data_IF_547956692184
#
_entry.id   IF_547956692184
#
_cell.length_a   1.000
_cell.length_b   1.000
_cell.length_c   1.000
_cell.angle_alpha   90.00
_cell.angle_beta   90.00
_cell.angle_gamma   90.00
#
_symmetry.space_group_name_H-M   'P 1'
#
loop_
_entity.id
_entity.type
_entity.pdbx_description
1 polymer ?
#
# COMPACT_ATOMS: atom_id res chain seq x y z
N UNK A 1 17.96 -22.79 -0.56
CA UNK A 1 16.47 -22.38 -0.22
C UNK A 1 16.06 -22.13 -1.52
N UNK A 2 14.97 -23.08 -2.27
CA UNK A 2 14.04 -22.14 -3.36
C UNK A 2 13.52 -21.49 -2.48
N UNK A 3 13.59 -20.24 -3.17
CA UNK A 3 12.16 -19.33 -2.79
C UNK A 3 11.11 -19.64 -3.37
N UNK A 4 10.33 -20.30 -2.95
CA UNK A 4 8.61 -20.19 -3.75
C UNK A 4 8.35 -18.68 -3.83
N UNK A 5 7.92 -18.46 -4.92
CA UNK A 5 7.35 -17.46 -5.83
C UNK A 5 6.18 -17.72 -5.14
N UNK A 6 5.66 -16.47 -3.85
CA UNK A 6 4.74 -16.47 -3.68
C UNK A 6 3.67 -17.08 -4.04
N UNK A 7 2.81 -16.14 -5.39
CA UNK A 7 1.99 -17.05 -6.02
C UNK A 7 1.93 -18.29 -5.64
N UNK A 8 2.74 -19.44 -6.20
CA UNK A 8 2.39 -20.50 -6.55
C UNK A 8 2.61 -21.71 -4.84
N UNK A 9 2.98 -20.62 -4.32
CA UNK A 9 2.55 -21.17 -2.80
C UNK A 9 1.58 -20.97 -2.33
N UNK A 10 0.82 -19.77 -2.22
CA UNK A 10 -0.53 -19.04 -2.06
C UNK A 10 -1.80 -19.90 -3.27
N UNK A 11 -1.11 -20.23 -4.47
CA UNK A 11 -1.91 -21.05 -4.85
C UNK A 11 -2.65 -22.41 -4.62
N UNK A 12 -1.31 -23.10 -4.46
CA UNK A 12 -1.26 -24.65 -3.70
C UNK A 12 -1.72 -24.63 -2.49
N UNK A 13 -1.63 -23.49 -1.36
CA UNK A 13 -2.61 -23.22 -0.32
C UNK A 13 -4.15 -23.56 -0.68
N UNK A 14 -3.80 -22.60 -0.95
CA UNK A 14 -5.68 -22.55 -1.45
C UNK A 14 -6.21 -23.54 -1.91
N UNK A 15 -5.58 -24.78 -2.77
CA UNK A 15 -6.11 -25.49 -4.02
C UNK A 15 -5.86 -26.91 -2.77
N UNK A 16 -5.20 -26.72 -1.55
CA UNK A 16 -5.52 -27.74 0.18
C UNK A 16 -6.41 -27.01 0.69
N UNK A 17 -7.19 -26.73 0.50
CA UNK A 17 -8.35 -25.75 1.46
C UNK A 17 -7.76 -24.82 2.57
N UNK A 18 -6.73 -24.34 2.32
CA UNK A 18 -5.63 -23.06 3.53
C UNK A 18 -6.25 -22.11 3.24
N UNK A 19 -6.52 -20.75 3.77
CA UNK A 19 -6.75 -19.79 3.74
C UNK A 19 -5.63 -18.88 3.47
N UNK A 20 -5.40 -17.69 2.71
CA UNK A 20 -3.84 -17.53 2.98
C UNK A 20 -3.78 -16.00 3.09
N UNK A 21 -2.91 -15.42 3.82
CA UNK A 21 -2.65 -13.37 4.20
C UNK A 21 -1.10 -13.64 3.52
N UNK A 22 -0.92 -13.23 2.62
CA UNK A 22 0.54 -12.87 2.08
C UNK A 22 1.03 -11.66 2.62
N UNK A 23 1.96 -11.19 2.45
CA UNK A 23 3.22 -10.05 2.03
C UNK A 23 2.64 -9.57 1.39
N UNK A 24 2.94 -8.51 1.10
CA UNK A 24 2.70 -7.22 0.13
C UNK A 24 4.40 -7.95 -0.99
N UNK A 25 4.15 -7.37 -2.19
CA UNK A 25 2.89 -7.63 -2.84
C UNK A 25 2.09 -8.39 -3.02
N UNK A 26 2.42 -9.29 -2.99
CA UNK A 26 0.99 -10.32 -2.71
C UNK A 26 1.72 -11.24 -4.30
N UNK A 27 1.21 -10.72 -5.23
CA UNK A 27 2.05 -10.82 -6.70
C UNK A 27 2.45 -9.86 -7.71
N UNK A 28 3.18 -9.80 -8.38
CA UNK A 28 4.01 -9.10 -9.67
C UNK A 28 3.75 -8.86 -10.66
N UNK A 29 2.79 -9.72 -11.40
CA UNK A 29 2.61 -9.96 -12.86
C UNK A 29 0.97 -10.09 -12.31
N UNK A 30 0.26 -9.45 -13.95
CA UNK A 30 -1.24 -9.50 -13.93
C UNK A 30 -1.19 -11.41 -13.88
N UNK A 31 -0.61 -12.30 -14.63
CA UNK A 31 -0.84 -13.66 -14.78
C UNK A 31 -1.14 -14.26 -13.27
N UNK A 32 -0.14 -13.72 -12.22
CA UNK A 32 -0.44 -13.98 -10.91
C UNK A 32 -1.33 -13.47 -10.13
N UNK A 33 -2.39 -12.62 -10.39
CA UNK A 33 -2.98 -11.74 -10.29
C UNK A 33 -3.98 -12.34 -10.87
N UNK A 34 -4.74 -12.83 -11.86
CA UNK A 34 -5.59 -13.69 -12.65
C UNK A 34 -5.80 -15.01 -11.66
N UNK A 35 -4.58 -16.04 -12.30
CA UNK A 35 -4.51 -17.17 -11.18
C UNK A 35 -4.98 -17.27 -9.76
N UNK A 36 -4.34 -16.10 -9.01
CA UNK A 36 -4.54 -16.28 -7.63
C UNK A 36 -6.70 -15.84 -7.53
N UNK A 37 -6.88 -15.07 -8.40
CA UNK A 37 -8.44 -14.65 -8.53
C UNK A 37 -9.26 -16.15 -9.04
N UNK A 38 -8.89 -16.72 -9.60
CA UNK A 38 -9.08 -17.51 -10.38
C UNK A 38 -9.51 -18.88 -9.46
N UNK A 39 -7.96 -19.19 -8.53
CA UNK A 39 -8.36 -20.01 -7.62
C UNK A 39 -9.15 -19.85 -6.36
N UNK A 40 -8.86 -18.54 -5.91
CA UNK A 40 -10.04 -17.98 -4.72
C UNK A 40 -11.25 -18.33 -5.29
N UNK A 41 -11.62 -17.89 -6.48
CA UNK A 41 -12.75 -18.26 -7.02
C UNK A 41 -13.65 -19.98 -6.82
N UNK A 42 -12.43 -20.64 -7.41
CA UNK A 42 -12.65 -21.91 -7.51
C UNK A 42 -12.50 -23.32 -6.24
N UNK A 43 -11.99 -22.25 -4.92
CA UNK A 43 -11.72 -22.82 -3.90
C UNK A 43 -12.56 -22.56 -2.86
N UNK A 44 -13.21 -20.82 -2.63
CA UNK A 44 -13.76 -20.16 -2.19
C UNK A 44 -13.01 -19.71 -0.81
N UNK A 45 -11.73 -19.93 -0.81
CA UNK A 45 -10.60 -19.57 0.07
C UNK A 45 -10.77 -18.03 0.76
N UNK A 46 -10.24 -17.77 1.49
CA UNK A 46 -10.06 -15.79 1.58
C UNK A 46 -8.13 -15.91 1.10
N UNK A 47 -8.39 -14.87 0.63
CA UNK A 47 -6.83 -14.49 -0.20
C UNK A 47 -6.78 -13.18 0.49
N UNK A 48 -5.98 -12.54 1.27
CA UNK A 48 -5.18 -10.90 1.47
C UNK A 48 -3.69 -11.26 1.30
N UNK A 49 -3.98 -9.72 1.37
CA UNK A 49 -2.07 -9.04 1.37
C UNK A 49 -2.08 -8.09 2.47
N UNK A 50 -1.44 -8.71 2.86
CA UNK A 50 -1.13 -7.38 4.12
C UNK A 50 -0.44 -6.26 3.79
N UNK A 51 -1.01 -5.08 3.56
CA UNK A 51 -0.78 -3.70 3.54
C UNK A 51 -0.61 -2.86 4.88
N UNK A 52 0.39 -3.53 5.38
CA UNK A 52 0.99 -3.27 6.83
C UNK A 52 1.06 -1.19 7.17
N UNK A 53 1.37 -0.79 5.98
CA UNK A 53 1.44 0.74 5.95
C UNK A 53 -0.14 1.41 6.61
N UNK A 54 -1.37 0.41 6.72
CA UNK A 54 -2.67 0.91 6.80
C UNK A 54 -2.77 0.34 7.69
N UNK A 55 -2.79 -1.28 8.20
CA UNK A 55 -3.33 -2.19 9.36
C UNK A 55 -2.88 -2.17 10.08
N UNK A 56 -1.76 -1.73 10.09
CA UNK A 56 -0.54 -2.15 10.97
C UNK A 56 0.12 -0.46 11.81
N UNK A 57 -0.63 0.44 11.11
CA UNK A 57 -0.15 1.77 11.31
C UNK A 57 -1.51 2.36 12.23
N UNK A 58 -1.28 2.71 13.78
CA UNK A 58 -2.56 3.23 14.78
C UNK A 58 -3.30 4.43 14.07
N UNK A 59 -2.08 5.61 13.35
CA UNK A 59 -3.24 6.47 12.81
C UNK A 59 -3.67 6.74 11.27
N UNK A 60 -3.60 5.41 10.59
CA UNK A 60 -4.10 4.95 9.54
C UNK A 60 -5.62 4.66 10.02
N UNK A 61 -5.56 3.52 11.04
CA UNK A 61 -7.00 3.24 11.14
C UNK A 61 -7.57 4.13 12.15
N UNK A 62 -6.82 5.00 12.67
CA UNK A 62 -8.19 6.13 13.36
C UNK A 62 -8.37 7.66 12.19
N UNK A 63 -7.09 7.56 11.40
CA UNK A 63 -8.08 8.40 9.87
C UNK A 63 -9.47 7.57 9.55
N UNK A 64 -9.31 6.48 9.42
CA UNK A 64 -10.60 5.69 8.74
C UNK A 64 -11.73 5.95 9.66
N UNK A 65 -11.55 5.56 11.31
CA UNK A 65 -12.86 5.90 12.12
C UNK A 65 -13.42 7.64 11.89
N UNK A 66 -12.48 8.32 11.64
CA UNK A 66 -12.97 9.74 11.62
C UNK A 66 -13.65 9.85 10.41
N UNK A 67 -13.03 9.13 8.82
CA UNK A 67 -13.54 9.55 7.90
C UNK A 67 -15.25 9.02 7.80
N UNK A 68 -15.17 7.69 8.65
CA UNK A 68 -16.58 7.23 8.82
C UNK A 68 -17.50 7.87 9.44
N UNK A 69 -16.56 8.49 10.62
CA UNK A 69 -17.36 9.57 11.18
C UNK A 69 -18.43 11.16 10.74
N UNK A 70 -17.55 11.28 9.70
CA UNK A 70 -17.60 12.10 9.16
C UNK A 70 -17.09 13.44 9.09
N UNK A 71 -16.31 13.28 9.49
CA UNK A 71 -15.15 14.64 10.57
C UNK A 71 -14.28 15.11 9.36
N UNK A 72 -14.26 14.97 8.40
CA UNK A 72 -14.03 15.63 7.17
C UNK A 72 -14.61 15.87 5.60
N UNK A 73 -16.01 15.39 5.90
CA UNK A 73 -17.10 15.32 4.87
C UNK A 73 -16.59 14.47 3.94
N UNK A 74 -17.02 14.28 2.67
CA UNK A 74 -16.75 13.75 1.23
C UNK A 74 -15.30 13.57 1.23
N UNK A 75 -14.49 12.88 1.02
CA UNK A 75 -12.94 12.19 0.39
C UNK A 75 -12.72 13.06 -0.87
N UNK A 76 -12.38 13.91 -0.85
CA UNK A 76 -11.91 14.42 -2.80
C UNK A 76 -10.76 14.60 -3.17
N UNK A 77 -9.72 14.47 -2.30
CA UNK A 77 -8.32 13.96 -2.82
C UNK A 77 -7.50 13.30 -2.13
N UNK A 78 -6.59 12.38 -2.23
CA UNK A 78 -5.53 11.70 -1.16
C UNK A 78 -4.08 12.03 -2.02
N UNK A 79 -3.14 12.00 -0.77
CA UNK A 79 -1.81 12.49 -1.44
C UNK A 79 -1.36 11.52 -0.33
N UNK A 80 -0.29 10.21 -0.75
CA UNK A 80 0.41 9.12 0.08
C UNK A 80 1.47 9.31 -0.26
N UNK A 81 2.60 9.27 0.55
CA UNK A 81 4.10 9.43 0.40
C UNK A 81 4.38 7.85 1.50
N UNK A 82 5.03 6.99 0.39
CA UNK A 82 5.93 5.71 1.18
C UNK A 82 7.59 5.74 0.52
N UNK A 83 7.99 6.86 1.43
CA UNK A 83 9.43 6.61 0.96
C UNK A 83 10.40 5.67 2.06
N UNK A 84 10.98 5.08 1.91
CA UNK A 84 11.83 3.78 2.39
C UNK A 84 13.79 3.83 2.33
N UNK A 85 14.29 3.53 3.21
CA UNK A 85 15.36 3.24 3.69
C UNK A 85 16.09 2.03 2.81
N UNK A 86 16.97 2.17 1.77
CA UNK A 86 17.24 1.42 0.56
C UNK A 86 18.27 0.38 1.18
N UNK A 87 18.98 0.12 2.47
CA UNK A 87 19.65 -0.39 3.26
C UNK A 87 20.55 -1.55 2.06
N UNK A 88 21.21 -1.26 1.02
CA UNK A 88 21.57 -1.80 0.36
C UNK A 88 22.21 -3.06 0.62
N UNK A 89 23.65 -3.06 1.37
CA UNK A 89 24.03 -4.21 2.14
C UNK A 89 23.67 -5.44 2.45
N UNK A 90 22.23 -5.27 3.18
CA UNK A 90 21.09 -5.82 2.84
C UNK A 90 20.20 -6.53 2.43
N UNK A 91 20.13 -6.20 1.82
CA UNK A 91 19.37 -6.69 0.89
C UNK A 91 19.70 -8.05 -0.66
N UNK A 92 19.26 -8.87 -0.48
CA UNK A 92 19.36 -9.75 -1.60
C UNK A 92 19.62 -9.49 -2.89
N UNK A 93 20.59 -9.96 -3.61
CA UNK A 93 20.54 -9.97 -5.38
C UNK A 93 19.35 -9.91 -6.41
N UNK A 94 18.61 -10.91 -5.84
CA UNK A 94 17.24 -10.89 -6.79
C UNK A 94 16.40 -9.71 -6.24
N UNK A 95 16.20 -8.72 -5.66
CA UNK A 95 15.85 -7.28 -5.06
C UNK A 95 15.98 -6.77 -6.22
N UNK A 96 17.28 -6.48 -6.69
CA UNK A 96 17.65 -6.05 -8.27
C UNK A 96 17.50 -6.06 -9.58
N UNK A 97 16.75 -7.39 -9.06
CA UNK A 97 16.51 -7.72 -10.50
C UNK A 97 14.79 -7.68 -10.97
N UNK A 98 14.36 -6.84 -12.04
CA UNK A 98 13.36 -6.30 -12.39
C UNK A 98 11.79 -7.08 -12.20
N UNK A 99 12.71 -8.14 -12.80
CA UNK A 99 11.42 -8.84 -13.36
C UNK A 99 11.00 -10.08 -11.52
N UNK A 100 11.91 -10.15 -11.22
CA UNK A 100 11.98 -10.94 -9.41
C UNK A 100 10.91 -9.96 -8.45
N UNK A 101 11.23 -8.59 -8.28
CA UNK A 101 10.58 -7.60 -6.87
C UNK A 101 9.36 -7.21 -7.68
N UNK A 102 9.28 -7.26 -9.10
CA UNK A 102 7.85 -6.25 -9.85
C UNK A 102 7.86 -5.21 -9.50
N UNK A 103 9.11 -4.39 -8.98
CA UNK A 103 8.75 -2.76 -9.62
C UNK A 103 8.53 -2.29 -8.95
N UNK A 104 8.84 -0.71 -8.38
CA UNK A 104 8.96 -0.09 -6.97
C UNK A 104 7.19 0.61 -6.67
N UNK A 105 6.39 0.37 -8.07
CA UNK A 105 5.38 0.80 -7.78
C UNK A 105 4.25 -0.41 -7.74
N UNK A 106 4.87 -1.78 -8.31
CA UNK A 106 4.17 -3.16 -7.49
C UNK A 106 4.37 -3.32 -6.12
N UNK A 107 5.82 -3.09 -5.67
CA UNK A 107 6.51 -3.51 -4.66
C UNK A 107 6.18 -2.55 -3.05
N UNK A 108 6.38 -1.21 -3.18
CA UNK A 108 6.02 -0.45 -2.22
C UNK A 108 4.41 0.68 -2.40
N UNK A 109 4.49 0.87 -3.69
CA UNK A 109 3.17 1.98 -3.82
C UNK A 109 1.78 0.73 -3.69
N UNK A 110 2.11 -0.23 -3.49
CA UNK A 110 0.59 -0.80 -3.49
C UNK A 110 0.22 -0.96 -2.41
N UNK A 111 1.00 -0.86 -1.10
CA UNK A 111 0.20 0.43 0.15
C UNK A 111 -0.64 1.39 -0.31
N UNK A 112 0.21 2.24 -1.00
CA UNK A 112 -0.64 3.58 -1.52
C UNK A 112 -2.20 3.58 -2.44
N UNK A 113 -2.02 2.40 -3.20
CA UNK A 113 -3.10 2.22 -3.68
C UNK A 113 -4.10 1.58 -2.76
N UNK A 114 -4.08 0.55 -1.64
CA UNK A 114 -4.94 -0.04 -1.00
C UNK A 114 -5.60 0.97 -0.40
N UNK A 115 -4.55 2.37 0.35
CA UNK A 115 -5.12 3.12 0.84
C UNK A 115 -6.03 4.16 0.11
N UNK A 116 -5.44 4.56 -1.17
CA UNK A 116 -6.16 5.48 -1.97
C UNK A 116 -7.62 4.63 -2.02
N UNK A 117 -7.80 3.72 -2.19
CA UNK A 117 -9.34 3.04 -2.62
C UNK A 117 -10.07 2.89 -1.14
N UNK A 118 -9.31 2.49 0.19
CA UNK A 118 -9.93 2.51 1.38
C UNK A 118 -10.50 4.02 1.64
N UNK A 119 -9.49 5.34 1.30
CA UNK A 119 -10.06 6.29 2.32
C UNK A 119 -10.86 7.05 1.12
N UNK A 120 -11.15 6.87 -0.06
CA UNK A 120 -11.71 7.65 -1.32
C UNK A 120 -13.19 6.26 -0.73
N UNK A 121 -13.23 5.24 -0.10
CA UNK A 121 -14.43 4.34 0.03
C UNK A 121 -14.74 3.58 -1.47
N UNK A 122 -14.01 3.61 -2.06
CA UNK A 122 -14.01 2.88 -3.13
C UNK A 122 -13.72 1.56 -3.57
N UNK A 123 -13.92 0.90 -4.22
CA UNK A 123 -13.78 -0.47 -4.48
C UNK A 123 -12.93 -1.00 -5.58
N UNK A 124 -12.61 0.18 -6.65
CA UNK A 124 -11.51 0.10 -7.92
C UNK A 124 -11.57 1.49 -8.62
N UNK A 125 -10.31 1.67 -8.89
CA UNK A 125 -9.97 2.68 -9.22
C UNK A 125 -9.04 3.03 -10.60
N UNK A 126 -8.43 4.28 -11.49
CA UNK A 126 -8.23 4.10 -12.62
C UNK A 126 -7.01 4.61 -12.21
N UNK A 127 -6.06 4.51 -12.55
CA UNK A 127 -4.40 4.77 -13.11
C UNK A 127 -4.24 5.69 -14.23
N UNK A 128 -4.14 7.00 -13.36
CA UNK A 128 -4.47 8.20 -14.72
C UNK A 128 -2.85 8.36 -15.67
N UNK A 129 -1.79 8.25 -15.11
CA UNK A 129 -0.10 8.46 -15.48
C UNK A 129 0.26 7.89 -14.25
N UNK A 130 1.84 7.31 -14.39
CA UNK A 130 2.93 6.54 -13.70
C UNK A 130 3.83 7.05 -14.29
N UNK A 131 4.62 7.00 -13.85
CA UNK A 131 6.32 7.07 -13.87
C UNK A 131 7.45 6.42 -12.96
N UNK A 132 8.43 5.93 -13.22
CA UNK A 132 9.55 5.35 -12.47
C UNK A 132 10.47 5.26 -13.29
N UNK A 133 11.65 5.75 -12.32
CA UNK A 133 13.37 5.74 -12.49
C UNK A 133 13.85 5.15 -11.59
N UNK A 134 15.87 5.29 -12.06
CA UNK A 134 16.59 4.81 -11.48
C UNK A 134 17.69 6.36 -11.51
N UNK A 135 17.67 6.83 -10.26
CA UNK A 135 18.12 8.15 -10.29
C UNK A 135 19.36 7.94 -9.83
N UNK A 136 19.74 6.98 -8.76
CA UNK A 136 20.97 7.17 -8.59
C UNK A 136 21.99 5.97 -8.02
N UNK A 137 20.86 4.90 -8.80
CA UNK A 137 21.94 3.10 -8.43
C UNK A 137 22.06 2.79 -9.78
N UNK A 138 23.27 3.45 -10.59
CA UNK A 138 23.64 3.13 -11.85
C UNK A 138 24.08 1.95 -11.74
N UNK A 139 24.64 1.42 -10.69
CA UNK A 139 25.05 -0.42 -11.09
C UNK A 139 24.56 -1.16 -10.57
N UNK A 140 22.94 -0.36 -10.41
CA UNK A 140 21.69 -1.57 -10.03
C UNK A 140 20.51 -1.26 -10.87
N UNK A 141 21.16 -1.44 -12.53
CA UNK A 141 19.79 -0.71 -13.78
C UNK A 141 18.41 -1.70 -14.02
N UNK A 142 18.54 -2.89 -12.67
CA UNK A 142 17.39 -3.62 -12.76
C UNK A 142 16.03 -2.46 -11.61
N UNK A 143 17.28 -2.16 -10.58
CA UNK A 143 16.76 -1.36 -9.52
C UNK A 143 15.79 0.21 -9.57
N UNK A 144 14.62 0.43 -9.72
CA UNK A 144 14.04 1.47 -9.81
C UNK A 144 13.67 2.34 -8.18
N UNK A 145 14.17 2.86 -8.32
CA UNK A 145 14.30 3.86 -6.75
C UNK A 145 13.58 5.08 -6.61
N UNK A 146 12.59 5.36 -7.48
CA UNK A 146 11.68 6.46 -7.35
C UNK A 146 10.42 6.20 -8.01
N UNK A 147 9.46 6.42 -7.61
CA UNK A 147 8.52 5.94 -8.62
C UNK A 147 7.06 7.19 -8.19
N UNK A 148 6.02 7.55 -9.00
CA UNK A 148 4.60 8.04 -8.83
C UNK A 148 3.86 7.79 -9.55
N UNK A 149 2.11 8.15 -9.38
CA UNK A 149 1.31 7.49 -10.51
C UNK A 149 0.32 8.63 -9.41
N UNK A 150 -0.76 9.40 -10.47
CA UNK A 150 -1.83 10.16 -10.71
C UNK A 150 -3.13 8.87 -10.57
N UNK A 151 -3.77 8.98 -10.01
CA UNK A 151 -5.00 7.80 -9.47
C UNK A 151 -6.22 9.08 -9.38
N UNK A 152 -7.67 7.88 -9.96
CA UNK A 152 -8.82 8.59 -9.98
C UNK A 152 -10.34 7.48 -9.18
N UNK A 153 -11.03 7.79 -8.79
CA UNK A 153 -12.38 7.13 -8.92
C UNK A 153 -13.33 7.82 -9.65
N UNK A 154 -14.35 7.92 -9.51
CA UNK A 154 -15.42 9.18 -10.15
C UNK A 154 -15.23 10.15 -9.17
N UNK A 155 -15.93 9.97 -7.90
CA UNK A 155 -14.98 11.34 -6.91
C UNK A 155 -13.82 11.96 -6.45
N UNK A 156 -12.68 10.88 -6.28
CA UNK A 156 -11.78 10.88 -5.79
C UNK A 156 -10.74 11.16 -6.31
N UNK A 157 -9.55 12.50 -6.51
CA UNK A 157 -8.44 11.88 -7.22
C UNK A 157 -7.03 11.15 -6.35
N UNK A 158 -6.32 10.92 -6.50
CA UNK A 158 -4.84 10.70 -5.61
C UNK A 158 -3.46 10.96 -6.05
N UNK A 159 -2.64 11.37 -5.38
CA UNK A 159 -1.10 10.96 -5.85
C UNK A 159 -0.56 10.20 -4.57
N UNK A 160 0.64 8.98 -5.45
CA UNK A 160 1.51 8.41 -4.79
C UNK A 160 2.47 8.49 -5.19
N UNK A 161 3.61 8.75 -4.13
CA UNK A 161 4.98 8.93 -4.73
C UNK A 161 5.86 7.86 -3.68
N UNK A 162 6.31 7.22 -4.31
CA UNK A 162 7.56 6.19 -3.43
C UNK A 162 8.53 5.83 -3.89
N UNK A 163 9.73 6.12 -2.99
CA UNK A 163 11.17 6.06 -3.37
C UNK A 163 12.02 5.56 -2.43
N UNK A 164 13.37 5.21 -2.81
CA UNK A 164 14.52 4.54 -1.97
C UNK A 164 15.25 5.84 -1.24
N UNK A 165 14.91 6.53 -0.81
CA UNK A 165 15.46 8.01 -0.48
C UNK A 165 15.28 8.48 0.99
N UNK A 166 15.29 7.32 1.88
CA UNK A 166 15.04 8.02 3.03
C UNK A 166 16.70 8.07 3.47
N UNK A 167 17.01 9.43 3.43
CA UNK A 167 18.51 9.58 4.60
C UNK A 167 18.94 8.72 5.74
N UNK A 168 20.06 8.58 6.03
CA UNK A 168 20.61 7.94 7.03
C UNK A 168 19.99 8.78 8.24
N UNK A 169 20.30 9.81 8.37
CA UNK A 169 19.82 10.92 9.40
C UNK A 169 18.19 10.56 10.05
N UNK A 170 17.32 10.48 9.12
CA UNK A 170 16.28 10.36 9.93
C UNK A 170 16.37 8.82 10.62
N UNK A 171 15.38 8.77 11.98
CA UNK A 171 15.39 8.17 12.75
C UNK A 171 14.84 6.58 12.75
N UNK A 172 14.15 6.78 11.66
CA UNK A 172 13.37 5.40 11.36
C UNK A 172 13.69 4.92 9.62
N UNK A 173 13.29 3.95 9.27
CA UNK A 173 13.26 3.21 8.03
C UNK A 173 12.51 4.34 7.08
N UNK A 174 11.75 5.12 7.10
CA UNK A 174 10.74 5.67 6.10
C UNK A 174 10.15 6.93 6.79
N UNK A 175 9.84 7.69 5.57
CA UNK A 175 8.67 8.79 6.42
C UNK A 175 7.80 8.53 5.81
N UNK A 176 6.80 7.69 6.06
CA UNK A 176 5.12 7.85 6.06
C UNK A 176 4.56 8.55 6.27
N UNK A 177 3.74 9.45 4.85
CA UNK A 177 2.83 10.47 4.93
C UNK A 177 1.74 10.20 4.07
N UNK A 178 0.56 10.45 4.98
CA UNK A 178 -0.64 10.56 3.94
C UNK A 178 -1.52 11.83 4.17
N UNK A 179 -1.74 12.47 3.29
CA UNK A 179 -2.95 13.83 3.72
C UNK A 179 -4.79 13.21 2.48
N UNK A 180 -5.40 13.70 3.34
CA UNK A 180 -6.81 13.10 3.21
C UNK A 180 -7.43 14.35 3.30
N UNK A 181 -7.67 14.84 2.01
CA UNK A 181 -8.75 15.86 1.77
C UNK A 181 -10.20 15.86 1.71
N UNK A 182 -10.55 16.33 2.56
CA UNK A 182 -12.27 16.24 2.46
C UNK A 182 -12.79 17.33 2.19
N UNK A 183 -14.52 17.61 1.91
CA UNK A 183 -15.07 18.94 1.72
C UNK A 183 -15.65 19.73 2.65
N UNK A 184 -14.99 18.94 3.99
CA UNK A 184 -15.53 19.85 5.93
C UNK A 184 -14.29 20.20 5.80
N UNK A 185 -12.78 19.43 5.74
CA UNK A 185 -11.84 19.63 6.42
C UNK A 185 -10.43 18.76 6.01
N UNK A 186 -9.24 18.27 6.58
CA UNK A 186 -8.09 17.74 6.00
C UNK A 186 -7.89 16.45 6.74
N UNK A 187 -6.99 15.41 6.91
CA UNK A 187 -6.51 14.98 7.92
C UNK A 187 -5.07 14.51 6.95
N UNK A 188 -4.06 14.80 8.00
CA UNK A 188 -2.34 14.48 7.75
C UNK A 188 -2.01 13.83 8.73
N UNK A 189 -1.34 12.66 8.50
CA UNK A 189 -0.74 11.76 8.61
C UNK A 189 0.39 11.55 8.92
N UNK A 190 1.58 11.68 9.93
CA UNK A 190 2.77 11.05 10.21
C UNK A 190 3.14 9.87 10.94
N UNK A 191 3.12 8.61 10.59
CA UNK A 191 3.19 7.55 10.47
C UNK A 191 4.14 7.51 11.64
N UNK A 192 5.55 7.48 10.99
CA UNK A 192 6.66 6.68 11.56
C UNK A 192 7.57 8.25 12.61
N UNK A 193 7.55 9.19 11.98
CA UNK A 193 8.32 10.24 12.60
C UNK A 193 7.40 11.59 12.42
N UNK A 194 7.86 12.59 13.41
CA UNK A 194 7.40 13.70 13.68
C UNK A 194 8.46 14.78 12.93
N UNK A 195 9.08 15.28 12.18
CA UNK A 195 10.47 16.07 11.60
C UNK A 195 10.33 17.33 12.60
N UNK A 196 9.13 17.77 13.35
CA UNK A 196 9.12 19.38 13.87
C UNK A 196 9.63 18.50 15.47
N UNK A 197 9.57 17.43 15.66
CA UNK A 197 9.76 17.15 16.70
C UNK A 197 9.73 16.27 17.92
N UNK A 198 8.40 16.39 18.08
CA UNK A 198 7.07 15.53 18.81
C UNK A 198 7.74 14.07 18.59
N UNK A 199 7.71 13.40 20.14
CA UNK A 199 8.46 12.18 20.37
C UNK A 199 6.96 11.02 19.74
N UNK A 200 7.56 9.83 19.46
CA UNK A 200 6.61 8.77 19.04
C UNK A 200 6.99 8.69 17.46
N UNK A 201 5.88 7.95 16.96
CA UNK A 201 5.22 7.61 15.99
C UNK A 201 4.14 8.47 15.66
N UNK A 202 2.65 7.70 14.72
CA UNK A 202 1.48 7.48 14.62
C UNK A 202 0.83 8.77 15.15
N UNK A 203 1.31 10.20 14.28
CA UNK A 203 0.59 11.25 14.83
C UNK A 203 0.00 11.60 13.83
N UNK A 204 -1.32 11.95 14.21
CA UNK A 204 -2.13 12.62 13.22
C UNK A 204 -3.13 13.85 13.30
N UNK A 205 -2.97 14.63 12.10
CA UNK A 205 -3.54 16.04 12.36
C UNK A 205 -5.06 16.17 12.13
N UNK A 206 -6.06 16.58 12.33
CA UNK A 206 -7.29 16.61 11.64
C UNK A 206 -7.17 18.31 12.10
N UNK A 207 -7.75 19.05 10.72
CA UNK A 207 -8.06 20.40 10.64
C UNK A 207 -9.55 20.55 9.90
N UNK A 208 -10.14 20.90 10.38
CA UNK A 208 -11.82 21.47 10.19
C UNK A 208 -12.49 22.38 10.80
N UNK A 209 -13.85 22.80 10.49
CA UNK A 209 -14.32 23.98 10.74
C UNK A 209 -14.27 24.57 12.65
N UNK A 210 -13.49 23.61 13.32
CA UNK A 210 -13.28 24.47 15.14
C UNK A 210 -12.45 24.31 15.13
N UNK A 211 -11.40 23.87 14.43
CA UNK A 211 -9.40 24.25 14.11
C UNK A 211 -8.99 23.06 13.89
N UNK A 212 -7.71 23.48 14.73
CA UNK A 212 -6.35 22.44 13.83
C UNK A 212 -6.32 21.47 15.38
N UNK A 213 -7.07 20.19 15.49
CA UNK A 213 -7.06 19.13 16.77
C UNK A 213 -5.52 18.17 15.90
N UNK A 214 -4.46 18.42 16.94
CA UNK A 214 -3.41 17.00 17.15
C UNK A 214 -4.07 15.33 17.96
N UNK A 215 -3.61 14.72 17.40
CA UNK A 215 -4.24 13.38 17.94
C UNK A 215 -2.74 12.07 17.79
N UNK A 216 -2.12 11.75 19.19
CA UNK A 216 -1.22 10.95 19.40
C UNK A 216 -1.86 9.77 19.60
N UNK A 217 -1.72 8.42 18.06
CA UNK A 217 -2.94 7.68 17.99
C UNK A 217 -1.60 6.35 18.52
N UNK A 218 -0.72 6.07 19.03
CA UNK A 218 -0.11 4.99 19.73
C UNK A 218 -0.93 4.18 20.52
N UNK A 219 -1.84 4.22 21.17
CA UNK A 219 -2.47 3.67 21.89
C UNK A 219 -3.59 3.07 20.70
N UNK A 220 -4.34 3.30 19.33
CA UNK A 220 -5.05 2.98 18.73
C UNK A 220 -4.97 1.54 18.63
N UNK A 221 -6.49 0.85 18.73
CA UNK A 221 -6.44 -0.94 18.10
C UNK A 221 -5.73 -0.71 17.08
N UNK A 222 -5.12 -2.08 16.73
CA UNK A 222 -5.18 -2.69 15.68
C UNK A 222 -6.19 -3.82 15.14
N UNK A 223 -7.38 -3.44 14.47
CA UNK A 223 -8.43 -4.65 14.21
C UNK A 223 -8.07 -5.83 13.09
N UNK A 224 -7.09 -5.45 12.16
CA UNK A 224 -7.21 -5.87 11.61
C UNK A 224 -6.71 -7.93 11.34
N UNK A 225 -5.57 -8.05 12.11
CA UNK A 225 -5.56 -9.25 12.49
C UNK A 225 -6.78 -10.23 13.04
N UNK A 226 -7.02 -9.69 13.94
CA UNK A 226 -8.62 -9.96 14.62
C UNK A 226 -9.62 -10.63 13.90
N UNK A 227 -9.60 -9.37 13.07
CA UNK A 227 -11.01 -9.27 11.70
C UNK A 227 -10.87 -10.11 10.66
N UNK A 228 -9.77 -10.70 10.21
CA UNK A 228 -8.94 -11.25 9.24
C UNK A 228 -9.05 -13.04 9.93
N UNK A 229 -9.15 -13.26 11.06
CA UNK A 229 -9.23 -14.33 11.61
C UNK A 229 -10.59 -14.88 12.12
N UNK A 230 -11.56 -14.10 12.26
CA UNK A 230 -12.92 -14.11 12.17
C UNK A 230 -13.42 -14.02 11.10
N UNK A 231 -13.06 -13.54 9.53
CA UNK A 231 -13.26 -13.58 8.11
C UNK A 231 -13.32 -15.04 7.80
N UNK A 232 -12.21 -15.88 8.17
CA UNK A 232 -11.71 -17.11 8.05
C UNK A 232 -12.36 -17.67 8.54
N UNK A 233 -12.89 -17.39 9.78
CA UNK A 233 -13.98 -18.61 10.95
C UNK A 233 -15.35 -18.38 10.13
N UNK A 234 -15.77 -17.67 9.71
CA UNK A 234 -16.93 -17.24 9.37
C UNK A 234 -17.12 -17.03 7.99
N UNK A 235 -16.54 -16.77 7.21
CA UNK A 235 -16.43 -16.61 5.80
C UNK A 235 -16.85 -15.62 5.51
N UNK A 236 -16.63 -14.29 6.36
CA UNK A 236 -16.92 -12.84 5.65
C UNK A 236 -16.09 -12.36 5.33
N UNK A 237 -15.90 -11.07 4.75
CA UNK A 237 -15.04 -10.11 4.30
C UNK A 237 -14.99 -8.64 5.18
N UNK A 238 -15.01 -8.84 6.78
CA UNK A 238 -15.10 -7.44 7.44
C UNK A 238 -13.56 -6.70 7.57
N UNK A 239 -12.65 -7.50 7.43
CA UNK A 239 -11.00 -7.17 7.23
C UNK A 239 -11.32 -5.82 6.39
N UNK A 240 -11.40 -6.84 4.71
CA UNK A 240 -10.53 -5.87 4.20
C UNK A 240 -11.67 -7.28 2.98
N UNK A 241 -12.66 -6.31 1.98
CA UNK A 241 -13.01 -6.98 0.67
C UNK A 241 -11.55 -7.56 0.18
N UNK A 242 -12.35 -8.64 -0.37
CA UNK A 242 -11.43 -9.33 -1.42
C UNK A 242 -10.75 -8.83 -2.99
N UNK A 243 -12.53 -8.45 -3.35
CA UNK A 243 -12.42 -7.04 -4.65
C UNK A 243 -11.36 -6.14 -4.06
N UNK A 244 -11.46 -5.56 -3.21
CA UNK A 244 -10.78 -4.19 -2.89
C UNK A 244 -8.82 -4.90 -2.57
N UNK A 245 -8.58 -5.72 -2.27
CA UNK A 245 -7.26 -6.40 -2.45
C UNK A 245 -6.94 -6.58 -3.62
N UNK A 246 -7.84 -7.30 -4.45
CA UNK A 246 -7.08 -7.61 -5.80
C UNK A 246 -7.37 -6.36 -6.65
N UNK A 247 -8.03 -5.69 -6.48
CA UNK A 247 -8.36 -4.19 -6.99
C UNK A 247 -7.24 -3.20 -6.92
N UNK A 248 -6.58 -3.24 -5.76
CA UNK A 248 -5.18 -2.91 -4.86
C UNK A 248 -3.99 -2.84 -5.91
N UNK A 249 -4.06 -4.35 -5.95
CA UNK A 249 -2.97 -5.04 -6.40
C UNK A 249 -3.03 -4.71 -8.24
N UNK A 250 -3.97 -5.04 -8.96
CA UNK A 250 -4.37 -4.67 -10.39
C UNK A 250 -4.04 -3.30 -10.53
N UNK A 251 -4.29 -2.59 -9.79
CA UNK A 251 -3.98 -0.49 -9.86
C UNK A 251 -2.64 -0.63 -9.75
N UNK A 252 -1.36 -1.08 -8.84
CA UNK A 252 -0.08 -1.34 -8.51
C UNK A 252 0.55 -1.55 -10.28
N UNK A 253 -0.04 -2.67 -10.46
CA UNK A 253 0.31 -3.50 -12.11
C UNK A 253 0.02 -2.84 -12.85
N UNK A 254 -1.27 -1.97 -12.58
CA UNK A 254 -1.43 -0.88 -13.88
C UNK A 254 -0.22 -0.05 -14.28
N UNK A 255 -0.15 0.97 -12.70
CA UNK A 255 0.48 1.82 -12.92
C UNK A 255 2.49 1.45 -13.27
N UNK A 256 2.83 0.05 -12.54
CA UNK A 256 3.72 -0.02 -13.15
C UNK A 256 4.12 -0.64 -14.43
N UNK A 257 3.47 -1.19 -15.22
CA UNK A 257 3.18 -1.31 -17.09
C UNK A 257 3.23 0.24 -17.63
N UNK A 258 1.96 0.67 -17.25
CA UNK A 258 2.36 2.09 -17.57
C UNK A 258 3.57 2.92 -17.55
N UNK A 259 4.12 3.08 -16.24
CA UNK A 259 5.79 3.26 -15.90
C UNK A 259 6.99 2.92 -17.20
N UNK A 260 6.50 1.91 -17.20
CA UNK A 260 7.68 0.82 -18.00
C UNK A 260 7.50 1.32 -19.42
N UNK A 261 6.36 1.52 -19.90
CA UNK A 261 6.24 1.99 -21.17
C UNK A 261 7.07 2.43 -22.04
N UNK A 262 8.15 2.01 -23.37
CA UNK A 262 8.97 2.35 -24.18
C UNK A 262 10.32 2.32 -23.15
N UNK A 263 10.55 1.79 -22.11
CA UNK A 263 11.80 2.30 -21.10
C UNK A 263 12.19 0.19 -21.16
N UNK A 264 13.74 0.03 -21.65
CA UNK A 264 14.24 -1.13 -21.10
C UNK A 264 14.50 -1.09 -19.80
N UNK A 265 13.96 -2.54 -19.07
CA UNK A 265 14.74 -2.32 -17.64
C UNK A 265 15.73 -3.51 -17.54
N UNK A 266 16.71 -3.87 -17.04
CA UNK A 266 17.55 -5.07 -16.98
C UNK A 266 16.47 -6.19 -15.80
N UNK A 267 16.56 -7.35 -16.79
CA UNK A 267 16.14 -7.97 -15.97
C UNK A 267 16.54 -9.11 -15.00
#
# INVERSE_FOLDING_TARGET
RRLIRAPCGSVAAMQHGKDVLSAKPGMTTFAQLDEIKRVQKQTGRIYGVLYSEHFEVPAAVEAGNLIAAGAIGKVVNTIGMGPHSLRLNNRPDWFFTRNRYGGILCDIASHQFEQFLFFSGAMDGEVVSASVANRNNPHRPGLQDVGDAHVRTAETTGYVRVDWYTPEGLPTWGDGRLTILGTEGYIELRKYVDIDGKPGDNHLFLVDKKGVHYRDCSQVELPFGRQFLDDVRNRTETAMPQERCFNAMKMALTAQQMAEQGTEWAQ
#
